data_IF_145783334964
#
_entry.id   IF_145783334964
#
_cell.length_a   1.000
_cell.length_b   1.000
_cell.length_c   1.000
_cell.angle_alpha   90.00
_cell.angle_beta   90.00
_cell.angle_gamma   90.00
#
_symmetry.space_group_name_H-M   'P 1'
#
loop_
_entity.id
_entity.type
_entity.pdbx_description
1 polymer ?
#
# COMPACT_ATOMS: atom_id res chain seq x y z
N UNK A 1 -30.42 37.42 -23.60
CA UNK A 1 -30.52 36.52 -22.85
C UNK A 1 -29.30 35.54 -23.00
N UNK A 2 -28.83 35.62 -21.70
CA UNK A 2 -27.25 35.10 -21.37
C UNK A 2 -28.21 34.03 -20.69
N UNK A 3 -28.05 32.79 -21.20
CA UNK A 3 -28.25 31.56 -20.81
C UNK A 3 -27.14 31.61 -19.43
N UNK A 4 -27.82 31.79 -17.64
CA UNK A 4 -27.36 31.10 -16.82
C UNK A 4 -26.59 29.88 -16.72
N UNK A 5 -25.48 29.41 -16.88
CA UNK A 5 -25.05 27.96 -16.92
C UNK A 5 -24.66 27.79 -15.51
N UNK A 6 -25.66 27.48 -14.81
CA UNK A 6 -26.07 27.32 -13.55
C UNK A 6 -24.72 25.96 -13.39
N UNK A 7 -23.69 26.70 -13.17
CA UNK A 7 -22.43 25.46 -12.59
C UNK A 7 -23.54 24.81 -10.95
N UNK A 8 -24.17 23.91 -10.91
CA UNK A 8 -23.92 23.40 -9.59
C UNK A 8 -22.59 22.73 -8.93
N UNK A 9 -22.69 23.99 -8.40
CA UNK A 9 -21.41 23.89 -7.51
C UNK A 9 -21.51 23.02 -6.55
N UNK A 10 -20.52 22.32 -7.40
CA UNK A 10 -20.13 20.77 -6.25
C UNK A 10 -19.33 21.41 -5.16
N UNK A 11 -19.48 22.70 -4.50
CA UNK A 11 -18.29 23.12 -3.46
C UNK A 11 -18.95 22.25 -2.34
N UNK A 12 -18.18 21.15 -2.22
CA UNK A 12 -17.96 20.66 -0.68
C UNK A 12 -17.92 21.56 0.57
N UNK A 13 -18.44 21.18 1.51
CA UNK A 13 -18.37 22.26 2.41
C UNK A 13 -17.52 23.15 2.99
N UNK A 14 -16.72 24.29 3.21
CA UNK A 14 -15.80 25.07 2.73
C UNK A 14 -15.01 24.53 4.41
N UNK A 15 -15.76 23.71 5.47
CA UNK A 15 -15.39 23.88 6.69
C UNK A 15 -15.15 21.87 7.12
N UNK A 16 -15.17 21.24 5.81
CA UNK A 16 -14.82 19.75 5.89
C UNK A 16 -13.16 19.76 6.60
N UNK A 17 -13.22 19.50 7.71
CA UNK A 17 -12.06 19.12 8.70
C UNK A 17 -11.87 17.50 8.17
N UNK A 18 -10.52 16.81 7.46
CA UNK A 18 -9.77 15.97 6.41
C UNK A 18 -9.16 15.64 7.62
N UNK A 19 -9.46 14.45 8.53
CA UNK A 19 -8.57 13.69 9.63
C UNK A 19 -7.64 12.97 8.70
N UNK A 20 -6.10 12.58 8.96
CA UNK A 20 -5.11 11.54 8.29
C UNK A 20 -6.02 10.60 9.12
N UNK A 21 -6.88 9.71 9.32
CA UNK A 21 -7.23 8.28 9.71
C UNK A 21 -5.67 7.12 9.09
N UNK A 22 -5.76 7.61 8.17
CA UNK A 22 -4.98 6.28 7.67
C UNK A 22 -5.53 5.00 7.04
N UNK A 23 -5.42 3.93 7.33
CA UNK A 23 -6.16 2.75 6.81
C UNK A 23 -5.60 1.24 7.88
N UNK A 24 -6.30 0.58 7.48
CA UNK A 24 -5.63 -0.76 8.18
C UNK A 24 -4.18 -1.58 8.02
N UNK A 25 -3.54 -0.61 7.16
CA UNK A 25 -1.54 -0.84 7.28
C UNK A 25 -1.50 0.76 7.77
N UNK A 26 -1.92 1.40 7.64
CA UNK A 26 -0.77 2.43 7.95
C UNK A 26 -1.77 3.75 8.78
N UNK A 27 -1.72 4.33 10.15
CA UNK A 27 -2.78 4.70 10.60
C UNK A 27 -2.48 6.72 9.54
N UNK A 28 -1.37 6.67 8.88
CA UNK A 28 -1.38 8.34 7.93
C UNK A 28 -1.44 7.81 6.52
N UNK A 29 -2.42 8.76 5.77
CA UNK A 29 -2.50 8.50 4.15
C UNK A 29 -1.02 9.21 4.11
N UNK A 30 -0.64 10.52 4.36
CA UNK A 30 0.09 11.17 4.41
C UNK A 30 1.16 10.90 4.62
N UNK A 31 1.90 10.31 5.22
CA UNK A 31 3.10 9.32 6.00
C UNK A 31 3.20 7.76 5.17
N UNK A 32 2.48 6.93 4.21
CA UNK A 32 2.24 5.88 3.96
C UNK A 32 3.70 5.84 3.09
N UNK A 33 3.55 4.79 3.70
CA UNK A 33 5.01 4.23 2.85
C UNK A 33 4.77 3.85 1.49
N UNK A 34 3.91 3.13 1.31
CA UNK A 34 3.26 2.58 0.04
C UNK A 34 3.54 3.89 -1.23
N UNK A 35 4.07 2.93 -1.93
CA UNK A 35 4.12 3.96 -3.82
C UNK A 35 2.79 4.04 -4.29
N UNK A 36 1.66 3.19 -4.14
CA UNK A 36 0.24 3.75 -3.95
C UNK A 36 -0.79 3.21 -3.33
N UNK A 37 -1.48 3.64 -3.26
CA UNK A 37 -2.62 3.53 -2.06
C UNK A 37 -3.70 2.29 -2.62
N UNK A 38 -4.22 1.36 -1.63
CA UNK A 38 -5.06 0.91 -1.68
C UNK A 38 -6.10 0.63 -2.33
N UNK A 39 -6.40 1.66 -1.96
CA UNK A 39 -8.03 2.47 -2.61
C UNK A 39 -7.49 2.89 -4.41
N UNK A 40 -6.46 2.82 -4.38
CA UNK A 40 -6.18 3.61 -5.83
C UNK A 40 -6.54 2.75 -7.35
N UNK A 41 -6.63 1.60 -6.47
CA UNK A 41 -7.33 0.76 -7.73
C UNK A 41 -9.07 0.49 -7.92
N UNK A 42 -9.27 1.27 -9.47
CA UNK A 42 -10.88 0.86 -9.16
C UNK A 42 -10.97 -0.66 -9.49
N UNK A 43 -11.72 -1.46 -8.71
CA UNK A 43 -12.17 -2.92 -8.94
C UNK A 43 -13.26 -2.81 -10.09
N UNK A 44 -12.39 -2.81 -11.12
CA UNK A 44 -13.54 -3.41 -12.45
C UNK A 44 -12.97 -4.53 -12.60
N UNK A 45 -14.52 -5.12 -12.43
CA UNK A 45 -14.98 -6.32 -12.22
C UNK A 45 -15.31 -6.94 -10.55
N UNK A 46 -15.52 -6.28 -9.69
CA UNK A 46 -16.30 -6.62 -8.32
C UNK A 46 -15.29 -7.97 -7.24
N UNK A 47 -14.00 -7.92 -7.51
CA UNK A 47 -13.45 -8.53 -6.89
C UNK A 47 -11.87 -7.98 -6.35
N UNK A 48 -11.97 -6.34 -6.70
CA UNK A 48 -10.76 -5.78 -6.90
C UNK A 48 -10.18 -5.36 -5.52
N UNK A 49 -9.75 -5.84 -4.87
CA UNK A 49 -9.31 -5.09 -3.79
C UNK A 49 -7.86 -6.17 -3.35
N UNK A 50 -6.07 -5.87 -3.83
CA UNK A 50 -5.30 -6.35 -3.88
C UNK A 50 -5.51 -6.44 -1.90
N UNK A 51 -5.16 -8.05 -1.55
CA UNK A 51 -4.96 -7.82 0.08
C UNK A 51 -3.82 -6.85 0.20
N UNK A 52 -4.02 -6.01 1.28
CA UNK A 52 -3.50 -5.03 1.70
C UNK A 52 -2.35 -5.54 2.11
N UNK A 53 -2.13 -6.68 2.96
CA UNK A 53 -0.99 -7.15 3.66
C UNK A 53 -0.41 -8.18 2.22
N UNK A 54 -0.72 -7.85 1.06
CA UNK A 54 0.29 -8.05 -0.34
C UNK A 54 1.17 -7.08 -0.69
N UNK A 55 0.27 -6.49 -0.84
CA UNK A 55 0.84 -4.68 -1.49
C UNK A 55 1.82 -4.49 -0.54
N UNK A 56 1.81 -4.22 1.36
CA UNK A 56 3.30 -3.95 2.00
C UNK A 56 3.99 -5.00 2.04
N UNK A 57 3.47 -6.21 1.80
CA UNK A 57 5.01 -7.72 1.98
C UNK A 57 5.47 -7.12 0.39
N UNK A 58 4.90 -6.83 -0.39
CA UNK A 58 5.66 -6.50 -1.99
C UNK A 58 6.88 -5.86 -1.80
N UNK A 59 6.21 -4.29 -1.15
CA UNK A 59 7.21 -3.28 -1.00
C UNK A 59 7.97 -3.30 -0.62
N UNK A 60 7.67 -4.11 1.14
CA UNK A 60 9.55 -4.26 1.68
C UNK A 60 10.14 -5.44 1.25
N UNK A 61 9.33 -5.99 0.33
CA UNK A 61 10.55 -6.99 -0.40
C UNK A 61 11.40 -6.12 -1.29
N UNK A 62 10.58 -5.41 -2.06
CA UNK A 62 11.16 -4.32 -3.28
C UNK A 62 12.39 -3.45 -1.97
N UNK A 63 12.00 -2.47 -0.94
CA UNK A 63 13.01 -2.07 -0.47
C UNK A 63 14.00 -2.88 -0.06
N UNK A 64 13.40 -4.39 0.86
CA UNK A 64 15.14 -4.64 1.24
C UNK A 64 16.13 -5.11 -0.03
N UNK A 65 15.49 -5.91 -1.15
CA UNK A 65 16.62 -6.43 -2.36
C UNK A 65 16.77 -4.91 -3.04
N UNK A 66 16.05 -3.77 -3.10
CA UNK A 66 16.70 -2.63 -4.10
C UNK A 66 17.14 -1.65 -3.34
N UNK A 67 16.88 -1.45 -2.31
CA UNK A 67 17.52 -0.09 -1.51
C UNK A 67 18.06 -1.18 -0.40
N UNK A 68 18.57 -2.20 0.07
CA UNK A 68 19.21 -3.24 0.55
C UNK A 68 19.15 -2.39 2.30
N UNK A 69 17.72 -2.30 2.41
CA UNK A 69 17.31 -1.69 4.04
C UNK A 69 17.50 -3.08 4.74
N UNK A 70 17.83 -2.88 6.13
CA UNK A 70 18.09 -3.95 6.91
C UNK A 70 16.42 -4.13 7.38
N UNK A 71 16.50 -5.60 8.00
CA UNK A 71 15.07 -5.72 9.26
C UNK A 71 14.72 -4.49 10.01
N UNK A 72 15.74 -3.91 10.85
CA UNK A 72 15.25 -3.24 11.33
C UNK A 72 14.89 -1.60 10.91
N UNK A 73 15.99 -1.20 10.05
CA UNK A 73 14.57 -0.08 9.08
C UNK A 73 13.54 -0.66 8.20
N UNK A 74 13.10 -1.42 8.26
CA UNK A 74 11.87 -1.85 7.49
C UNK A 74 10.87 -2.39 8.49
N UNK A 75 11.22 -2.31 9.97
CA UNK A 75 10.24 -2.86 11.02
C UNK A 75 9.58 -1.28 11.34
N UNK A 76 10.54 -0.45 11.13
CA UNK A 76 10.26 0.86 11.78
C UNK A 76 9.19 1.87 10.41
N UNK A 77 9.90 1.46 9.55
CA UNK A 77 8.63 1.99 8.31
C UNK A 77 7.99 1.65 8.16
N UNK A 78 7.54 0.54 8.30
CA UNK A 78 6.24 -0.62 8.24
C UNK A 78 5.27 -0.53 9.22
N UNK A 79 5.97 -0.12 10.51
CA UNK A 79 5.28 0.07 11.99
C UNK A 79 5.13 -1.72 11.85
N UNK A 80 6.54 -2.79 11.66
CA UNK A 80 5.89 -4.19 12.11
C UNK A 80 6.69 -4.65 13.06
N UNK A 81 6.26 -5.66 13.56
CA UNK A 81 7.74 -6.59 14.21
C UNK A 81 9.08 -6.82 13.66
N UNK A 82 9.82 -6.85 13.71
CA UNK A 82 11.15 -7.79 12.91
C UNK A 82 10.97 -8.88 12.60
N UNK A 83 10.13 -9.68 13.38
CA UNK A 83 9.44 -10.68 13.53
C UNK A 83 8.74 -10.79 12.24
N UNK A 84 7.77 -10.04 12.20
CA UNK A 84 7.16 -10.09 10.69
C UNK A 84 8.06 -10.15 9.59
N UNK A 85 8.89 -8.78 9.40
CA UNK A 85 9.65 -8.27 8.42
C UNK A 85 10.59 -10.02 8.15
N UNK A 86 11.11 -10.80 8.59
CA UNK A 86 11.86 -11.68 8.84
C UNK A 86 11.02 -13.20 8.51
N UNK A 87 9.82 -13.13 8.64
CA UNK A 87 9.13 -14.07 8.24
C UNK A 87 8.50 -13.93 6.66
N UNK A 88 8.28 -12.46 6.42
CA UNK A 88 7.93 -12.24 4.58
C UNK A 88 9.24 -12.67 4.38
N UNK A 89 10.72 -11.93 4.29
CA UNK A 89 11.75 -12.21 3.57
C UNK A 89 11.66 -14.00 3.48
N UNK A 90 11.47 -14.29 4.46
CA UNK A 90 12.07 -15.97 4.28
C UNK A 90 11.07 -17.15 3.48
N UNK A 91 9.45 -16.28 3.30
CA UNK A 91 8.32 -16.81 2.75
C UNK A 91 8.99 -16.54 1.14
N UNK A 92 9.35 -15.29 1.18
CA UNK A 92 9.93 -15.09 -0.36
C UNK A 92 11.05 -15.72 -0.82
N UNK A 93 11.94 -15.88 -0.08
CA UNK A 93 12.91 -16.94 -0.78
C UNK A 93 12.69 -18.64 -0.66
N UNK A 94 11.83 -19.10 0.04
CA UNK A 94 11.26 -20.47 -0.54
C UNK A 94 10.68 -20.56 -1.37
N UNK A 95 9.84 -19.57 -1.76
CA UNK A 95 9.02 -19.37 -3.26
C UNK A 95 10.21 -19.05 -4.21
N UNK A 96 11.20 -18.57 -4.10
CA UNK A 96 12.24 -18.41 -5.27
C UNK A 96 12.66 -19.61 -5.45
N UNK A 97 13.15 -21.06 -4.65
CA UNK A 97 13.25 -21.87 -4.54
C UNK A 97 12.79 -23.14 -5.55
N UNK A 98 11.38 -22.80 -4.51
CA UNK A 98 10.57 -24.04 -5.45
C UNK A 98 10.23 -23.39 -7.25
N UNK A 99 10.43 -22.45 -7.36
CA UNK A 99 10.37 -21.98 -8.81
C UNK A 99 11.40 -22.26 -9.68
N UNK A 100 12.79 -22.35 -9.03
CA UNK A 100 13.76 -22.91 -9.78
C UNK A 100 13.92 -24.38 -10.15
N UNK A 101 13.60 -24.79 -8.79
CA UNK A 101 13.24 -26.15 -9.04
C UNK A 101 12.14 -26.71 -10.28
N UNK A 102 11.44 -26.24 -10.88
CA UNK A 102 10.45 -26.81 -11.89
C UNK A 102 10.72 -26.40 -13.24
N UNK A 103 12.07 -25.60 -13.43
CA UNK A 103 12.22 -25.30 -14.73
C UNK A 103 13.36 -26.21 -14.97
N UNK A 104 13.86 -27.29 -14.37
CA UNK A 104 14.67 -28.77 -15.00
C UNK A 104 14.19 -29.83 -15.37
#
# INVERSE_FOLDING_TARGET
MTRDHEIAADHLPDYVVYHDEGCALFPSCLNCPLPRCRYDEPAEGGEGRRPSKMLRDEELLRQHREAGKSVAELAELFGVSRRTVQRIIRRSSTADTDRKEATT
#
